data_IF_951811413905
#
_entry.id   IF_951811413905
#
_cell.length_a   1.000
_cell.length_b   1.000
_cell.length_c   1.000
_cell.angle_alpha   90.00
_cell.angle_beta   90.00
_cell.angle_gamma   90.00
#
_symmetry.space_group_name_H-M   'P 1'
#
loop_
_entity.id
_entity.type
_entity.pdbx_description
1 polymer ?
#
# COMPACT_ATOMS: atom_id res chain seq x y z
N UNK A 1 -19.66 -12.69 10.47
CA UNK A 1 -18.88 -11.33 9.52
C UNK A 1 -18.96 -10.66 10.26
N UNK A 2 -18.08 -9.97 11.07
CA UNK A 2 -18.39 -8.28 11.37
C UNK A 2 -18.29 -7.53 10.31
N UNK A 3 -19.49 -6.81 10.17
CA UNK A 3 -19.80 -5.87 9.16
C UNK A 3 -18.87 -4.68 10.08
N UNK A 4 -17.96 -3.61 9.43
CA UNK A 4 -17.63 -2.72 9.38
C UNK A 4 -18.62 -1.67 9.87
N UNK A 5 -19.13 -1.02 11.08
CA UNK A 5 -19.37 -0.18 11.21
C UNK A 5 -19.21 1.51 10.54
N UNK A 6 -19.98 2.34 9.38
CA UNK A 6 -19.93 3.59 9.49
C UNK A 6 -18.41 4.40 9.42
N UNK A 7 -18.23 4.27 11.12
CA UNK A 7 -17.67 4.93 11.87
C UNK A 7 -16.00 4.43 12.33
N UNK A 8 -15.74 2.93 11.95
CA UNK A 8 -15.00 1.71 11.89
C UNK A 8 -14.26 2.27 10.46
N UNK A 9 -15.11 2.32 9.20
CA UNK A 9 -14.64 2.30 8.08
C UNK A 9 -13.60 3.95 7.93
N UNK A 10 -14.69 4.54 8.22
CA UNK A 10 -13.78 6.30 8.58
C UNK A 10 -12.81 6.33 9.11
N UNK A 11 -12.94 5.57 10.48
CA UNK A 11 -11.20 5.39 11.55
C UNK A 11 -10.42 4.67 10.46
N UNK A 12 -10.66 3.61 10.00
CA UNK A 12 -9.52 2.78 9.40
C UNK A 12 -8.83 3.38 7.97
N UNK A 13 -9.70 4.27 7.44
CA UNK A 13 -9.41 5.63 6.17
C UNK A 13 -8.63 6.29 6.88
N UNK A 14 -8.73 6.56 7.73
CA UNK A 14 -7.83 7.77 8.88
C UNK A 14 -6.40 7.41 8.75
N UNK A 15 -6.37 6.73 9.75
CA UNK A 15 -5.54 5.90 9.93
C UNK A 15 -4.54 5.25 8.41
N UNK A 16 -5.06 5.00 7.76
CA UNK A 16 -4.42 4.74 6.43
C UNK A 16 -3.51 5.81 5.93
N UNK A 17 -4.50 6.79 5.70
CA UNK A 17 -3.88 8.16 5.30
C UNK A 17 -2.84 8.52 6.18
N UNK A 18 -2.69 8.42 7.67
CA UNK A 18 -1.93 8.82 8.28
C UNK A 18 -0.47 8.06 7.97
N UNK A 19 -1.24 6.53 7.84
CA UNK A 19 0.13 5.53 7.61
C UNK A 19 0.56 6.02 6.18
N UNK A 20 0.12 6.47 5.30
CA UNK A 20 0.72 6.80 4.00
C UNK A 20 1.55 8.34 4.19
N UNK A 21 0.86 8.88 4.55
CA UNK A 21 1.62 10.14 5.04
C UNK A 21 2.81 10.46 5.56
N UNK A 22 3.28 9.33 6.17
CA UNK A 22 4.40 9.01 7.67
C UNK A 22 5.00 8.74 5.89
N UNK A 23 4.83 7.58 5.45
CA UNK A 23 5.71 6.71 4.86
C UNK A 23 5.92 7.75 3.50
N UNK A 24 5.61 8.83 2.75
CA UNK A 24 5.65 9.65 2.17
C UNK A 24 6.76 10.90 2.61
N UNK A 25 6.65 11.24 3.90
CA UNK A 25 7.61 12.04 4.93
C UNK A 25 8.41 11.75 4.80
N UNK A 26 8.79 10.59 5.95
CA UNK A 26 9.06 9.85 6.41
C UNK A 26 9.97 8.92 4.71
N UNK A 27 11.37 9.00 4.64
CA UNK A 27 12.08 7.59 4.14
C UNK A 27 12.53 6.38 4.54
N UNK A 28 11.93 6.07 5.90
CA UNK A 28 12.17 4.50 6.28
C UNK A 28 11.44 4.66 7.08
N UNK A 29 10.65 3.03 6.87
CA UNK A 29 9.72 2.18 7.40
C UNK A 29 9.45 2.76 8.97
N UNK A 30 10.62 2.43 9.49
CA UNK A 30 10.64 2.48 10.77
C UNK A 30 9.97 3.18 11.70
N UNK A 31 9.90 4.35 11.70
CA UNK A 31 9.32 5.87 11.89
C UNK A 31 7.60 5.12 11.68
N UNK A 32 7.35 4.44 10.69
CA UNK A 32 6.00 4.75 10.44
C UNK A 32 5.56 3.77 10.95
N UNK A 33 6.21 2.51 12.12
CA UNK A 33 5.70 1.17 12.49
C UNK A 33 4.48 1.10 13.53
N UNK A 34 4.52 2.86 14.18
CA UNK A 34 3.41 2.44 15.12
C UNK A 34 2.33 2.80 14.35
N UNK A 35 1.89 3.60 13.68
CA UNK A 35 1.21 3.77 12.62
C UNK A 35 0.33 2.84 11.87
N UNK A 36 1.57 1.68 11.28
CA UNK A 36 1.11 0.87 10.77
C UNK A 36 0.21 -0.85 11.57
N UNK A 37 1.08 -0.76 12.86
CA UNK A 37 0.88 -1.02 14.33
C UNK A 37 -1.43 -0.95 14.06
N UNK A 38 -1.53 0.49 14.40
CA UNK A 38 -2.64 1.00 14.17
C UNK A 38 -3.40 0.71 13.22
N UNK A 39 -3.12 1.07 11.95
CA UNK A 39 -3.75 0.54 11.04
C UNK A 39 -4.07 -1.21 10.98
N UNK A 40 -3.27 -1.79 10.95
CA UNK A 40 -3.61 -3.35 10.98
C UNK A 40 -4.71 -4.05 12.53
N UNK A 41 -4.47 -3.43 13.21
CA UNK A 41 -5.28 -3.22 14.31
C UNK A 41 -6.91 -3.21 13.94
N UNK A 42 -7.40 -1.85 13.41
CA UNK A 42 -8.42 -1.37 12.89
C UNK A 42 -9.07 -1.86 11.88
N UNK A 43 -8.10 -1.78 10.39
CA UNK A 43 -8.74 -2.41 9.39
C UNK A 43 -8.67 -3.37 9.05
N UNK A 44 -9.59 -4.24 8.42
CA UNK A 44 -9.91 -5.52 8.25
C UNK A 44 -8.36 -6.24 7.36
N UNK A 45 -8.09 -7.13 7.72
CA UNK A 45 -6.86 -7.70 7.11
C UNK A 45 -6.78 -7.58 5.38
N UNK A 46 -8.02 -7.52 5.00
CA UNK A 46 -8.19 -7.63 3.42
C UNK A 46 -8.41 -5.91 3.13
N UNK A 47 -8.71 -5.55 3.53
CA UNK A 47 -8.38 -4.05 3.18
C UNK A 47 -6.94 -3.59 3.75
N UNK A 48 -6.42 -4.05 4.70
CA UNK A 48 -4.90 -3.75 4.96
C UNK A 48 -3.91 -4.23 3.23
N UNK A 49 -4.26 -5.69 2.94
CA UNK A 49 -3.17 -6.03 1.90
C UNK A 49 -4.14 -5.46 0.54
N UNK A 50 -4.78 -5.07 0.14
CA UNK A 50 -5.91 -4.53 -0.60
C UNK A 50 -5.56 -2.77 -1.08
N UNK A 51 -5.00 -2.54 0.16
CA UNK A 51 -4.23 -0.74 0.04
C UNK A 51 -2.83 -0.79 -0.13
N UNK A 52 -2.19 -1.63 0.55
CA UNK A 52 -0.45 -2.25 0.51
C UNK A 52 -0.29 -2.03 -0.93
N UNK A 53 -1.06 -3.30 -2.13
CA UNK A 53 -1.17 -3.26 -3.50
C UNK A 53 -1.41 -2.31 -3.74
N UNK A 54 -2.15 -1.66 -3.76
CA UNK A 54 -2.44 -0.10 -4.56
C UNK A 54 -1.37 1.02 -3.86
N UNK A 55 -1.04 1.04 -2.98
CA UNK A 55 0.41 2.06 -3.00
C UNK A 55 1.64 1.51 -3.95
N UNK A 56 1.52 0.36 -3.58
CA UNK A 56 2.89 -0.06 -4.55
C UNK A 56 2.65 0.12 -5.64
N UNK A 57 1.25 -0.12 -6.91
CA UNK A 57 1.17 -0.23 -7.89
C UNK A 57 1.18 1.40 -8.29
N UNK A 58 0.69 2.40 -7.03
CA UNK A 58 0.97 4.02 -6.94
C UNK A 58 2.69 4.42 -7.36
N UNK A 59 3.18 4.05 -6.65
CA UNK A 59 4.41 4.45 -6.93
C UNK A 59 5.16 3.37 -8.30
N UNK A 60 4.87 2.24 -8.33
CA UNK A 60 5.22 2.30 -9.78
C UNK A 60 4.83 2.75 -10.56
N UNK A 61 3.80 3.13 -10.92
CA UNK A 61 3.23 3.94 -11.84
C UNK A 61 3.44 5.46 -11.77
N UNK A 62 4.17 5.91 -11.08
CA UNK A 62 4.67 7.25 -11.01
C UNK A 62 6.24 6.89 -11.14
N UNK A 63 6.92 5.64 -10.58
CA UNK A 63 8.29 5.66 -11.28
C UNK A 63 7.76 5.41 -12.86
N UNK A 64 6.95 4.86 -13.70
CA UNK A 64 7.16 4.75 -14.94
C UNK A 64 6.62 5.74 -15.97
N UNK A 65 5.85 6.82 -14.97
CA UNK A 65 5.64 8.24 -15.32
C UNK A 65 6.88 8.99 -15.14
N UNK A 66 7.19 9.17 -14.58
CA UNK A 66 8.89 10.04 -14.78
C UNK A 66 10.00 9.43 -15.41
N UNK A 67 10.48 7.91 -15.50
CA UNK A 67 11.50 7.38 -15.96
C UNK A 67 11.28 7.13 -17.69
N UNK A 68 9.78 6.88 -18.30
CA UNK A 68 8.94 6.29 -19.56
C UNK A 68 8.83 4.96 -18.89
N UNK A 69 8.24 4.31 -20.27
CA UNK A 69 7.88 2.89 -20.00
C UNK A 69 9.05 2.05 -20.78
N UNK A 70 10.04 1.97 -19.49
CA UNK A 70 10.83 0.62 -19.86
C UNK A 70 10.52 -0.81 -19.88
N UNK A 71 10.23 -1.64 -20.78
CA UNK A 71 10.02 -2.42 -20.88
C UNK A 71 10.50 -3.48 -19.60
N UNK A 72 11.67 -3.47 -19.35
CA UNK A 72 12.46 -3.96 -18.41
C UNK A 72 11.27 -4.26 -16.81
N UNK A 73 10.71 -3.73 -16.80
CA UNK A 73 10.07 -3.49 -14.91
C UNK A 73 8.56 -4.39 -15.41
N UNK A 74 8.39 -5.39 -16.59
CA UNK A 74 7.72 -6.37 -16.17
C UNK A 74 8.17 -7.73 -15.93
N UNK A 75 7.45 -8.34 -14.95
CA UNK A 75 7.73 -9.64 -14.31
C UNK A 75 8.26 -10.44 -15.40
N UNK A 76 9.13 -11.05 -15.51
CA UNK A 76 9.78 -11.81 -16.62
C UNK A 76 8.66 -13.25 -16.11
N UNK A 77 7.99 -13.63 -17.20
CA UNK A 77 7.44 -14.89 -17.53
C UNK A 77 8.08 -16.24 -17.40
N UNK A 78 8.52 -16.19 -15.94
CA UNK A 78 9.38 -17.43 -16.52
C UNK A 78 8.34 -18.93 -16.68
N UNK A 79 9.25 -19.32 -17.68
CA UNK A 79 8.41 -20.39 -18.75
C UNK A 79 8.56 -19.72 -19.66
N UNK A 80 9.42 -20.16 -20.54
CA UNK A 80 9.41 -20.62 -22.29
C UNK A 80 11.02 -20.94 -22.21
N UNK A 81 10.98 -22.20 -22.23
CA UNK A 81 12.54 -22.90 -21.69
C UNK A 81 11.75 -23.73 -23.20
N UNK A 82 12.67 -23.59 -24.62
CA UNK A 82 12.91 -24.41 -25.59
C UNK A 82 13.56 -25.67 -25.49
#
# INVERSE_FOLDING_TARGET
MSFLTKEDRQACWDLRDEYWKCLDDAKTESECQEFRKKYEKFCPSQWVKHFDRKREYLKFKAQIEQDGYIEEHLPKRVGQQK
#
